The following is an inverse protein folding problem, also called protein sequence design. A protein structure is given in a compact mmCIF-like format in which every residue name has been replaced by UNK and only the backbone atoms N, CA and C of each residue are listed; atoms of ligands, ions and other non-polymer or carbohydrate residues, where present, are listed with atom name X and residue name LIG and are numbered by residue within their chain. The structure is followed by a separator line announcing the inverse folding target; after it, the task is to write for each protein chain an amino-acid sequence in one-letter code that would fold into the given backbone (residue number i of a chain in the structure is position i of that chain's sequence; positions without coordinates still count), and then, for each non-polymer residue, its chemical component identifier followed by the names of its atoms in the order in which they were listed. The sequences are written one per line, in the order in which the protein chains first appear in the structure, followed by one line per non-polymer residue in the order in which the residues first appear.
data_IF_767740673138
#
_entry.id   IF_767740673138
#
_cell.length_a   1.000
_cell.length_b   1.000
_cell.length_c   1.000
_cell.angle_alpha   90.00
_cell.angle_beta   90.00
_cell.angle_gamma   90.00
#
_symmetry.space_group_name_H-M   'P 1'
#
loop_
_entity.id
_entity.type
_entity.pdbx_description
1 polymer ?
#
# COMPACT_ATOMS: atom_id res chain seq x y z
N UNK A 1 -21.57 -10.06 10.15
CA UNK A 1 -22.04 -10.52 8.95
C UNK A 1 -21.55 -12.01 8.05
N UNK A 2 -22.87 -12.99 7.59
CA UNK A 2 -22.28 -14.21 7.16
C UNK A 2 -21.11 -14.02 6.16
N UNK A 3 -20.05 -15.21 5.75
CA UNK A 3 -19.30 -15.27 5.09
C UNK A 3 -20.03 -15.18 3.27
N UNK A 4 -20.70 -15.84 3.49
CA UNK A 4 -21.76 -16.02 1.84
C UNK A 4 -22.22 -14.49 1.79
N UNK A 5 -22.28 -13.29 2.73
CA UNK A 5 -23.13 -12.27 2.05
C UNK A 5 -21.71 -11.40 2.13
N UNK A 6 -20.90 -11.55 2.53
CA UNK A 6 -19.56 -10.48 2.15
C UNK A 6 -18.53 -10.91 1.06
N UNK A 7 -18.66 -12.59 0.53
CA UNK A 7 -18.61 -12.91 -0.61
C UNK A 7 -18.78 -11.32 -2.19
N UNK A 8 -20.39 -11.86 -2.41
CA UNK A 8 -20.79 -10.78 -3.01
C UNK A 8 -20.08 -9.08 -3.63
N UNK A 9 -19.88 -8.91 -2.66
CA UNK A 9 -19.44 -7.45 -2.56
C UNK A 9 -17.90 -7.44 -3.09
N UNK A 10 -17.33 -8.45 -2.20
CA UNK A 10 -15.84 -8.67 -2.46
C UNK A 10 -15.51 -8.78 -4.26
N UNK A 11 -16.52 -10.05 -4.70
CA UNK A 11 -16.38 -10.56 -5.66
C UNK A 11 -16.20 -8.73 -6.73
N UNK A 12 -17.27 -8.35 -6.88
CA UNK A 12 -17.93 -7.07 -7.21
C UNK A 12 -16.31 -6.42 -7.67
N UNK A 13 -16.18 -5.77 -6.13
CA UNK A 13 -14.84 -4.70 -5.79
C UNK A 13 -13.77 -5.23 -6.93
N UNK A 14 -13.58 -6.77 -6.76
CA UNK A 14 -12.48 -7.45 -7.30
C UNK A 14 -12.94 -7.32 -8.88
N UNK A 15 -13.43 -7.65 -9.37
CA UNK A 15 -14.00 -7.21 -10.91
C UNK A 15 -13.59 -6.02 -11.13
N UNK A 16 -14.19 -4.63 -10.85
CA UNK A 16 -14.28 -3.60 -11.12
C UNK A 16 -12.35 -3.02 -11.21
N UNK A 17 -11.80 -3.43 -9.94
CA UNK A 17 -10.77 -3.23 -9.68
C UNK A 17 -9.53 -3.39 -10.67
N UNK A 18 -9.64 -5.29 -11.10
CA UNK A 18 -8.89 -5.68 -12.22
C UNK A 18 -9.41 -4.91 -13.24
N UNK A 19 -11.44 -4.67 -14.11
CA UNK A 19 -11.06 -3.88 -15.06
C UNK A 19 -10.88 -2.64 -15.28
N UNK A 20 -10.68 -1.99 -14.01
CA UNK A 20 -10.32 -1.11 -13.93
C UNK A 20 -8.97 -0.64 -14.67
N UNK A 21 -7.96 -1.14 -13.79
CA UNK A 21 -6.13 -1.57 -14.18
C UNK A 21 -5.82 -1.73 -15.87
N UNK A 22 -7.14 -2.77 -15.80
CA UNK A 22 -7.08 -3.22 -17.51
C UNK A 22 -7.25 -2.52 -18.35
N UNK A 23 -8.20 -1.39 -18.33
CA UNK A 23 -8.42 -0.55 -18.96
C UNK A 23 -7.40 0.48 -18.87
N UNK A 24 -7.30 1.35 -18.03
CA UNK A 24 -5.98 1.58 -17.61
C UNK A 24 -4.75 1.38 -18.38
N UNK A 25 -4.25 -0.03 -18.53
CA UNK A 25 -3.05 -0.39 -19.11
C UNK A 25 -3.09 -0.44 -20.42
N UNK A 26 -4.86 -0.74 -21.08
CA UNK A 26 -4.79 -0.54 -22.26
C UNK A 26 -4.57 1.05 -23.13
N UNK A 27 -5.16 2.21 -21.90
CA UNK A 27 -4.92 3.09 -22.64
C UNK A 27 -3.84 4.03 -23.04
N UNK A 28 -2.82 3.16 -22.39
CA UNK A 28 -1.33 3.44 -22.93
C UNK A 28 -1.26 4.00 -24.25
N UNK A 29 -2.09 2.77 -25.08
CA UNK A 29 -2.00 2.90 -26.57
C UNK A 29 -2.53 3.90 -27.18
N UNK A 30 -3.75 4.42 -26.41
CA UNK A 30 -4.51 5.54 -27.04
C UNK A 30 -3.68 7.05 -26.72
N UNK A 31 -2.74 7.19 -25.53
CA UNK A 31 -2.07 8.06 -25.56
C UNK A 31 -0.73 8.37 -26.95
N UNK A 32 -0.31 6.95 -27.01
CA UNK A 32 0.43 7.01 -28.57
C UNK A 32 0.17 7.90 -29.73
N UNK A 33 -1.02 7.68 -29.59
CA UNK A 33 -1.88 8.69 -31.24
C UNK A 33 -1.55 9.98 -30.90
N UNK A 34 -0.83 10.64 -32.19
CA UNK A 34 -0.68 11.91 -32.34
C UNK A 34 -1.80 12.97 -31.92
N UNK A 35 -3.09 12.66 -31.77
CA UNK A 35 -4.10 13.49 -31.25
C UNK A 35 -4.31 13.55 -29.85
N UNK A 36 -3.73 13.01 -29.51
CA UNK A 36 -3.48 12.89 -27.89
C UNK A 36 -2.54 14.06 -27.46
N UNK A 37 -1.29 13.73 -27.93
CA UNK A 37 -0.58 15.42 -28.11
C UNK A 37 -1.27 16.63 -28.31
N UNK A 38 -2.23 16.73 -28.75
CA UNK A 38 -3.11 17.88 -29.60
C UNK A 38 -4.16 18.33 -28.05
N UNK A 39 -4.30 17.50 -27.25
CA UNK A 39 -5.37 17.62 -26.73
C UNK A 39 -4.55 17.99 -25.17
N UNK A 40 -3.74 16.80 -24.47
CA UNK A 40 -2.80 16.29 -23.84
C UNK A 40 -1.35 17.65 -24.21
N UNK A 41 -1.11 18.29 -23.09
CA UNK A 41 0.43 18.70 -23.34
C UNK A 41 1.52 17.40 -23.50
N UNK A 42 2.47 17.23 -23.87
CA UNK A 42 3.87 16.85 -24.06
C UNK A 42 4.13 16.27 -22.83
N UNK A 43 4.33 17.05 -21.84
CA UNK A 43 4.42 16.86 -20.16
C UNK A 43 3.37 15.84 -19.37
N UNK A 44 2.22 16.12 -19.62
CA UNK A 44 0.85 15.29 -19.10
C UNK A 44 1.13 14.02 -19.96
N UNK A 45 1.31 13.63 -21.24
CA UNK A 45 0.90 12.86 -21.92
C UNK A 45 2.46 11.36 -20.93
N UNK A 46 3.47 12.02 -21.18
CA UNK A 46 4.81 11.45 -20.61
C UNK A 46 4.20 10.95 -19.29
N UNK A 47 4.12 11.85 -18.83
CA UNK A 47 3.88 11.32 -17.06
C UNK A 47 2.47 10.47 -16.94
N UNK A 48 1.56 10.65 -17.86
CA UNK A 48 -0.01 9.29 -17.82
C UNK A 48 0.71 8.42 -18.35
N UNK A 49 1.80 7.92 -19.03
CA UNK A 49 2.20 7.67 -19.43
C UNK A 49 3.04 6.21 -18.45
N UNK A 50 4.13 7.20 -18.03
CA UNK A 50 4.95 6.85 -16.84
C UNK A 50 3.80 5.80 -15.66
N UNK A 51 2.56 6.39 -15.73
CA UNK A 51 1.62 5.92 -14.83
C UNK A 51 0.78 5.18 -14.85
N UNK A 52 0.29 4.72 -16.38
CA UNK A 52 0.46 3.64 -17.20
C UNK A 52 0.87 2.28 -17.17
N UNK A 53 2.49 2.27 -17.52
CA UNK A 53 3.50 1.55 -18.23
C UNK A 53 3.10 0.61 -17.03
N UNK A 54 3.26 0.33 -15.83
CA UNK A 54 3.20 -0.58 -15.03
C UNK A 54 1.74 -1.79 -15.02
N UNK A 55 0.99 -1.16 -15.96
CA UNK A 55 -0.13 -1.88 -16.15
C UNK A 55 0.18 -2.00 -17.81
N UNK A 56 0.51 -1.38 -18.30
CA UNK A 56 0.29 -1.99 -20.14
C UNK A 56 0.52 -3.34 -20.58
N UNK A 57 0.17 -4.06 -21.70
CA UNK A 57 0.15 -5.21 -22.21
C UNK A 57 1.39 -4.72 -22.77
N UNK A 58 1.59 -3.90 -23.85
CA UNK A 58 2.73 -3.87 -24.87
C UNK A 58 4.09 -3.72 -23.76
N UNK A 59 4.86 -4.89 -24.03
CA UNK A 59 6.19 -4.13 -23.88
C UNK A 59 7.41 -2.89 -24.43
N UNK A 60 7.86 -2.31 -22.83
CA UNK A 60 8.41 -0.70 -23.06
C UNK A 60 9.54 -0.64 -24.23
N UNK A 61 9.20 -0.21 -25.51
CA UNK A 61 9.53 -0.29 -26.72
C UNK A 61 10.81 0.03 -27.21
N UNK A 62 11.90 0.39 -25.97
CA UNK A 62 13.07 0.59 -26.16
C UNK A 62 14.24 -0.52 -25.48
N UNK A 63 13.46 -1.65 -24.86
CA UNK A 63 14.76 -2.10 -23.89
C UNK A 63 14.40 -3.98 -24.26
N UNK A 64 13.94 -4.38 -26.17
CA UNK A 64 13.78 -5.34 -26.25
C UNK A 64 14.81 -5.70 -27.44
N UNK A 65 15.45 -4.43 -28.10
CA UNK A 65 15.96 -4.22 -29.56
C UNK A 65 17.41 -3.83 -29.48
N UNK A 66 17.74 -3.49 -28.41
CA UNK A 66 19.59 -2.84 -28.63
C UNK A 66 20.59 -3.89 -28.75
N UNK A 67 20.41 -5.07 -28.71
CA UNK A 67 21.39 -6.08 -28.70
C UNK A 67 21.64 -7.13 -29.44
N UNK A 68 20.46 -6.86 -30.75
CA UNK A 68 20.37 -7.85 -31.22
C UNK A 68 20.36 -7.78 -33.04
N UNK A 69 21.89 -7.31 -33.36
CA UNK A 69 22.09 -6.90 -34.77
C UNK A 69 22.37 -8.94 -35.29
N UNK A 70 21.96 -9.54 -35.37
CA UNK A 70 21.91 -11.08 -36.53
C UNK A 70 20.90 -11.73 -36.52
N UNK A 71 20.38 -12.38 -37.44
CA UNK A 71 19.52 -13.52 -37.63
C UNK A 71 18.19 -14.61 -37.14
N UNK A 72 18.09 -15.46 -37.50
CA UNK A 72 16.44 -15.75 -36.92
C UNK A 72 16.71 -16.52 -35.48
N UNK A 73 17.72 -16.30 -35.05
CA UNK A 73 18.10 -16.19 -33.39
C UNK A 73 17.41 -15.61 -32.34
N UNK A 74 17.61 -14.36 -33.28
CA UNK A 74 17.17 -13.09 -32.21
C UNK A 74 15.79 -12.92 -32.44
N UNK A 75 15.07 -13.19 -33.75
CA UNK A 75 14.18 -13.37 -33.63
C UNK A 75 13.20 -14.36 -33.26
N UNK A 76 13.37 -15.73 -32.66
CA UNK A 76 13.38 -16.76 -31.50
C UNK A 76 13.80 -16.37 -29.96
N UNK A 77 14.50 -15.48 -30.02
CA UNK A 77 14.95 -14.82 -28.18
C UNK A 77 14.08 -13.85 -28.12
N UNK A 78 13.54 -12.66 -28.95
CA UNK A 78 12.57 -11.99 -29.11
C UNK A 78 11.16 -12.56 -28.18
N UNK A 79 10.84 -13.00 -28.85
CA UNK A 79 9.33 -13.97 -28.91
C UNK A 79 9.66 -14.78 -27.60
N UNK A 80 10.11 -15.20 -26.82
CA UNK A 80 10.73 -15.69 -25.32
C UNK A 80 10.46 -14.88 -24.54
N UNK A 81 10.99 -13.48 -24.81
CA UNK A 81 10.61 -13.04 -23.68
C UNK A 81 9.55 -11.73 -23.70
N UNK A 82 8.82 -11.33 -24.83
CA UNK A 82 7.84 -11.16 -25.45
C UNK A 82 6.48 -12.18 -24.36
N UNK A 83 6.40 -13.90 -24.66
CA UNK A 83 5.74 -14.41 -23.58
C UNK A 83 6.16 -14.66 -22.49
N UNK A 84 7.18 -14.01 -21.70
CA UNK A 84 7.48 -13.60 -20.21
C UNK A 84 6.73 -12.79 -19.85
N UNK A 85 7.40 -11.91 -20.95
CA UNK A 85 6.28 -10.62 -20.71
C UNK A 85 4.43 -10.82 -20.42
N UNK A 86 4.53 -11.59 -21.23
CA UNK A 86 2.65 -11.91 -21.83
C UNK A 86 2.33 -12.42 -20.08
N UNK A 87 3.29 -13.39 -20.04
CA UNK A 87 3.24 -14.40 -18.62
C UNK A 87 2.85 -13.22 -17.35
N UNK A 88 3.88 -12.47 -17.29
CA UNK A 88 4.06 -11.52 -16.00
C UNK A 88 2.87 -10.71 -15.91
N UNK A 89 2.29 -10.14 -16.94
CA UNK A 89 1.26 -9.31 -16.71
C UNK A 89 -0.37 -9.93 -16.66
N UNK A 90 -0.14 -11.44 -16.83
CA UNK A 90 -1.42 -12.21 -16.32
C UNK A 90 -1.00 -12.76 -15.28
N UNK A 91 -0.25 -12.80 -14.58
CA UNK A 91 0.28 -13.13 -12.82
C UNK A 91 -0.37 -12.48 -12.37
N UNK A 92 0.27 -11.10 -12.90
CA UNK A 92 -0.18 -9.26 -12.27
C UNK A 92 -1.82 -9.01 -12.26
N UNK A 93 -2.46 -9.27 -13.31
CA UNK A 93 -3.75 -9.62 -13.29
C UNK A 93 -4.56 -10.30 -12.09
N UNK A 94 -4.16 -11.58 -12.25
CA UNK A 94 -4.84 -12.26 -11.23
C UNK A 94 -4.67 -12.18 -9.76
N UNK A 95 -3.14 -12.10 -9.28
CA UNK A 95 -2.79 -11.62 -8.40
C UNK A 95 -3.91 -10.02 -7.55
N UNK A 96 -4.01 -9.42 -8.20
CA UNK A 96 -4.30 -8.07 -7.62
C UNK A 96 -6.08 -8.74 -7.46
N UNK A 97 -6.20 -9.40 -8.88
CA UNK A 97 -8.15 -9.58 -8.20
C UNK A 97 -7.97 -10.66 -7.52
N UNK A 98 -6.98 -11.51 -6.88
CA UNK A 98 -6.81 -12.62 -5.76
C UNK A 98 -6.39 -11.33 -4.22
N UNK A 99 -5.81 -10.54 -4.35
CA UNK A 99 -5.40 -9.93 -3.49
C UNK A 99 -6.45 -9.82 -2.88
N UNK A 100 -6.87 -8.11 -3.67
CA UNK A 100 -7.99 -7.40 -3.62
C UNK A 100 -9.36 -8.29 -2.67
N UNK A 101 -9.87 -9.44 -3.37
CA UNK A 101 -10.57 -10.24 -3.12
C UNK A 101 -10.72 -10.68 -1.74
N UNK A 102 -9.41 -11.45 -1.13
CA UNK A 102 -8.88 -11.94 -0.12
C UNK A 102 -9.60 -10.58 1.17
N UNK A 103 -8.40 -9.37 1.07
CA UNK A 103 -8.69 -8.54 1.79
C UNK A 103 -10.26 -7.97 1.76
N UNK A 104 -10.48 -7.60 0.96
CA UNK A 104 -12.09 -6.64 0.68
C UNK A 104 -13.19 -7.37 1.06
N UNK A 105 -12.57 -9.17 1.04
CA UNK A 105 -13.91 -9.83 1.65
C UNK A 105 -13.68 -10.27 3.61
N UNK A 106 -12.14 -10.24 3.66
CA UNK A 106 -11.87 -9.79 5.38
C UNK A 106 -12.11 -8.55 5.94
N UNK A 107 -12.33 -7.36 5.04
CA UNK A 107 -12.61 -6.23 5.70
C UNK A 107 -14.05 -6.17 5.96
N UNK A 108 -14.86 -6.59 4.69
CA UNK A 108 -16.09 -6.14 4.93
C UNK A 108 -16.92 -7.62 5.72
N UNK A 109 -16.35 -8.73 5.87
CA UNK A 109 -17.07 -9.21 6.84
C UNK A 109 -16.63 -8.66 8.55
N UNK A 110 -15.04 -8.14 8.92
CA UNK A 110 -14.89 -7.91 10.46
C UNK A 110 -15.63 -6.71 10.22
N UNK A 111 -16.00 -5.65 9.83
CA UNK A 111 -16.04 -4.14 9.45
C UNK A 111 -17.21 -4.35 8.51
N UNK A 112 -18.50 -4.81 9.22
CA UNK A 112 -19.43 -4.83 8.04
C UNK A 112 -20.06 -2.92 8.13
N UNK A 113 -20.55 -2.85 6.85
CA UNK A 113 -20.81 -1.60 6.54
C UNK A 113 -22.56 -1.00 7.06
N UNK A 114 -22.54 -1.13 8.44
CA UNK A 114 -23.67 -0.64 9.10
C UNK A 114 -23.91 0.60 9.34
N UNK A 115 -24.81 1.25 9.80
CA UNK A 115 -25.12 2.54 10.78
C UNK A 115 -23.99 2.87 11.43
N UNK A 116 -22.88 4.03 11.16
CA UNK A 116 -21.63 4.38 11.88
C UNK A 116 -20.38 3.65 11.31
N UNK A 117 -20.20 2.63 10.88
CA UNK A 117 -19.50 1.95 10.45
C UNK A 117 -18.34 2.51 9.40
N UNK A 118 -19.97 2.37 7.94
CA UNK A 118 -19.56 2.98 6.98
C UNK A 118 -18.22 3.69 5.93
N UNK A 119 -18.36 4.89 7.04
CA UNK A 119 -16.97 4.98 6.49
C UNK A 119 -15.59 4.73 6.71
N UNK A 120 -15.68 3.93 7.64
CA UNK A 120 -14.36 3.23 8.44
C UNK A 120 -14.41 1.94 7.33
N UNK A 121 -15.22 1.75 6.55
CA UNK A 121 -15.04 0.16 5.53
C UNK A 121 -14.61 0.70 4.36
N UNK A 122 -15.26 1.93 4.05
CA UNK A 122 -15.04 2.57 2.78
C UNK A 122 -13.53 3.24 2.78
N UNK A 123 -13.41 4.06 3.69
CA UNK A 123 -11.45 4.05 4.22
C UNK A 123 -10.78 2.74 3.58
N UNK A 124 -11.60 1.63 4.39
CA UNK A 124 -10.24 0.73 4.53
C UNK A 124 -10.51 -0.38 2.99
N UNK A 125 -11.05 -0.37 2.77
CA UNK A 125 -11.35 -1.16 1.14
C UNK A 125 -10.84 -0.60 0.33
N UNK A 126 -11.21 1.52 0.25
CA UNK A 126 -10.00 2.06 -0.60
C UNK A 126 -8.75 1.72 -0.10
N UNK A 127 -8.13 1.76 1.44
CA UNK A 127 -6.97 1.76 1.19
C UNK A 127 -6.35 0.29 1.20
N UNK A 128 -6.96 -0.65 0.79
CA UNK A 128 -6.36 -2.09 0.25
C UNK A 128 -6.31 -2.06 -1.21
N UNK A 129 -6.94 -1.12 -1.60
CA UNK A 129 -6.30 -1.03 -3.17
C UNK A 129 -5.28 -0.82 -3.38
N UNK A 130 -4.06 0.01 -3.28
CA UNK A 130 -2.70 0.48 -3.80
C UNK A 130 -1.89 -0.86 -2.83
N UNK A 131 -1.89 -1.36 -1.68
CA UNK A 131 -2.09 -2.84 -1.11
C UNK A 131 -1.90 -4.02 -2.08
N UNK A 132 -3.24 -4.41 -2.80
CA UNK A 132 -3.28 -5.18 -3.74
C UNK A 132 -2.57 -5.19 -4.68
N UNK A 133 -2.38 -3.84 -5.08
CA UNK A 133 -1.33 -3.34 -6.47
C UNK A 133 -0.33 -4.11 -6.58
N UNK A 134 0.24 -3.65 -5.19
CA UNK A 134 1.76 -3.45 -4.90
C UNK A 134 1.88 -5.31 -4.94
N UNK A 135 1.23 -6.04 -3.90
CA UNK A 135 1.30 -7.29 -4.04
C UNK A 135 1.37 -8.09 -5.32
N UNK A 136 0.72 -7.64 -6.07
CA UNK A 136 0.20 -8.53 -7.14
C UNK A 136 1.90 -7.82 -8.21
N UNK A 137 2.36 -6.67 -8.31
CA UNK A 137 3.70 -5.87 -8.73
C UNK A 137 4.55 -6.97 -8.16
N UNK A 138 5.08 -7.22 -6.63
CA UNK A 138 5.70 -8.25 -6.04
C UNK A 138 5.88 -9.66 -7.17
N UNK A 139 4.56 -9.81 -6.84
CA UNK A 139 4.25 -11.50 -7.27
C UNK A 139 5.13 -11.57 -8.80
N UNK A 140 4.66 -10.56 -9.76
CA UNK A 140 4.73 -10.45 -11.06
C UNK A 140 6.31 -10.14 -11.26
N UNK A 141 6.98 -9.54 -10.59
CA UNK A 141 8.24 -8.63 -10.83
C UNK A 141 9.24 -9.70 -11.15
N UNK A 142 9.82 -10.49 -10.75
CA UNK A 142 10.82 -12.25 -11.46
C UNK A 142 10.40 -12.35 -12.63
N UNK A 143 9.00 -12.30 -13.52
CA UNK A 143 8.74 -12.77 -14.76
C UNK A 143 8.93 -11.58 -15.59
N UNK A 144 8.58 -10.19 -14.99
CA UNK A 144 9.31 -8.86 -15.46
C UNK A 144 10.66 -8.75 -15.99
N UNK A 145 11.19 -9.09 -14.86
CA UNK A 145 12.81 -8.93 -14.70
C UNK A 145 13.44 -9.76 -15.39
N UNK A 146 12.84 -11.22 -15.99
CA UNK A 146 13.56 -12.15 -16.96
C UNK A 146 12.95 -11.76 -17.86
N UNK A 147 11.96 -10.60 -18.18
CA UNK A 147 11.92 -10.36 -19.68
C UNK A 147 12.47 -9.65 -20.33
N UNK A 148 13.22 -9.22 -19.56
CA UNK A 148 14.20 -7.34 -20.10
C UNK A 148 15.57 -8.14 -20.40
N UNK A 149 15.91 -9.41 -20.19
CA UNK A 149 17.05 -9.93 -20.74
C UNK A 149 18.17 -9.24 -19.66
N UNK A 150 18.00 -8.89 -18.44
CA UNK A 150 18.94 -8.27 -18.03
C UNK A 150 20.34 -9.54 -17.13
N UNK A 151 21.52 -9.92 -17.08
CA UNK A 151 21.89 -10.69 -16.09
C UNK A 151 21.86 -10.32 -14.29
N UNK A 152 21.93 -11.12 -14.19
CA UNK A 152 21.56 -11.05 -12.45
C UNK A 152 22.09 -10.25 -11.25
N UNK A 153 22.77 -9.40 -11.93
CA UNK A 153 24.08 -8.60 -10.85
C UNK A 153 22.95 -6.89 -10.70
N UNK A 154 21.70 -7.13 -10.89
CA UNK A 154 20.82 -5.90 -10.44
C UNK A 154 19.59 -5.96 -10.11
N UNK A 155 19.36 -7.62 -10.24
CA UNK A 155 17.79 -7.79 -9.50
C UNK A 155 17.29 -6.98 -8.89
N UNK A 156 17.79 -7.20 -7.81
CA UNK A 156 17.51 -6.57 -6.17
C UNK A 156 17.09 -4.93 -6.11
N UNK A 157 17.47 -3.97 -6.88
CA UNK A 157 17.65 -2.81 -7.51
C UNK A 157 16.64 -2.68 -8.14
N UNK A 158 16.32 -3.51 -9.12
CA UNK A 158 15.38 -3.80 -9.80
C UNK A 158 14.10 -3.87 -10.03
N UNK A 159 13.82 -5.41 -8.66
CA UNK A 159 12.41 -5.29 -7.94
C UNK A 159 12.18 -4.52 -7.27
N UNK A 160 12.80 -3.71 -6.34
CA UNK A 160 12.43 -2.29 -5.62
C UNK A 160 11.92 -1.16 -6.31
N UNK A 161 12.39 -0.89 -7.71
CA UNK A 161 12.01 -0.21 -8.70
C UNK A 161 10.75 -0.65 -9.00
N UNK A 162 10.59 -1.72 -9.10
CA UNK A 162 8.90 -2.70 -10.08
C UNK A 162 7.71 -2.62 -9.07
N UNK A 163 8.04 -3.04 -7.54
CA UNK A 163 7.31 -2.84 -6.36
C UNK A 163 7.37 -1.17 -5.95
N UNK A 164 7.55 -0.04 -6.81
CA UNK A 164 6.98 0.97 -6.09
C UNK A 164 6.76 1.75 -7.39
N UNK A 165 6.77 1.31 -8.43
CA UNK A 165 6.04 1.73 -9.68
C UNK A 165 4.57 1.93 -9.63
N UNK A 166 3.60 0.94 -8.88
CA UNK A 166 2.31 0.52 -8.92
C UNK A 166 1.67 1.49 -8.20
N UNK A 167 2.36 2.66 -7.71
CA UNK A 167 1.31 3.58 -6.76
C UNK A 167 0.14 4.33 -7.59
N UNK A 168 0.49 5.33 -8.11
CA UNK A 168 -1.07 6.63 -8.31
C UNK A 168 -1.91 5.86 -8.64
N UNK A 169 -2.12 5.13 -10.28
CA UNK A 169 -3.34 4.05 -11.23
C UNK A 169 -3.99 3.90 -9.47
N UNK A 170 -3.86 2.55 -8.78
CA UNK A 170 -4.28 2.11 -7.89
C UNK A 170 -4.79 2.58 -7.15
N UNK A 171 -4.22 3.87 -6.70
CA UNK A 171 -5.07 4.71 -5.85
C UNK A 171 -6.25 5.11 -5.98
N UNK A 172 -6.37 5.76 -7.62
CA UNK A 172 -7.82 6.30 -8.26
C UNK A 172 -8.60 4.95 -8.71
N UNK A 173 -7.99 3.53 -9.24
CA UNK A 173 -8.84 2.86 -9.28
C UNK A 173 -9.45 1.96 -7.91
N UNK A 174 -8.81 2.02 -6.61
CA UNK A 174 -9.34 2.14 -5.69
C UNK A 174 -10.63 2.93 -5.03
N UNK A 175 -10.10 4.82 -5.43
CA UNK A 175 -11.25 5.21 -4.86
C UNK A 175 -12.59 4.98 -5.81
N UNK A 176 -12.80 4.57 -7.14
CA UNK A 176 -14.22 3.98 -7.59
C UNK A 176 -14.42 2.97 -7.21
N UNK A 177 -13.57 1.87 -7.21
CA UNK A 177 -13.74 0.25 -6.51
C UNK A 177 -14.53 0.23 -5.12
N UNK A 178 -13.97 1.35 -4.38
CA UNK A 178 -14.26 1.19 -2.73
C UNK A 178 -15.84 1.26 -2.27
N UNK A 179 -16.16 2.47 -3.14
CA UNK A 179 -17.63 3.03 -3.23
C UNK A 179 -18.82 1.64 -3.40
N UNK A 180 -18.12 1.46 -4.93
CA UNK A 180 -19.19 0.47 -5.66
C UNK A 180 -19.45 -1.19 -4.77
N UNK A 181 -18.40 -1.24 -4.27
CA UNK A 181 -17.63 -2.15 -2.99
C UNK A 181 -18.82 -2.23 -2.01
N UNK A 182 -18.89 -0.91 -1.31
CA UNK A 182 -19.15 -0.88 0.25
C UNK A 182 -21.20 -0.54 -0.45
N UNK A 183 -21.45 -0.08 -1.55
CA UNK A 183 -22.69 -0.09 -1.84
C UNK A 183 -23.05 -1.60 -2.34
N UNK A 184 -22.80 -2.31 -2.70
CA UNK A 184 -23.49 -3.69 -2.72
C UNK A 184 -23.07 -4.34 -1.29
N UNK A 185 -22.34 -4.51 -0.23
CA UNK A 185 -21.93 -4.56 0.87
C UNK A 185 -23.59 -3.78 1.45
N UNK A 186 -23.50 -2.95 1.74
CA UNK A 186 -25.02 -2.23 2.32
C UNK A 186 -25.94 -2.96 1.87
N UNK A 187 -26.23 -2.48 0.21
CA UNK A 187 -27.18 -3.99 -0.35
C UNK A 187 -27.55 -4.86 0.32
N UNK A 188 -26.31 -5.86 0.50
CA UNK A 188 -26.39 -7.53 0.63
C UNK A 188 -26.84 -7.42 2.54
N UNK A 189 -26.49 -6.38 3.27
CA UNK A 189 -26.80 -6.53 4.92
C UNK A 189 -27.92 -5.79 4.79
N UNK A 190 -28.68 -5.42 4.22
CA UNK A 190 -30.24 -4.71 4.47
C UNK A 190 -30.88 -6.08 5.33
N UNK A 191 -31.57 -5.27 6.17
CA UNK A 191 -32.11 -6.05 7.19
C UNK A 191 -31.81 -7.16 7.96
N UNK A 192 -30.09 -7.10 8.33
CA UNK A 192 -29.45 -8.07 9.28
C UNK A 192 -29.66 -7.10 10.39
N UNK A 193 -29.46 -7.55 11.99
CA UNK A 193 -29.25 -6.47 12.98
C UNK A 193 -28.15 -5.78 13.25
N UNK A 194 -28.13 -4.48 13.42
CA UNK A 194 -26.46 -3.96 13.97
C UNK A 194 -26.08 -4.95 15.10
N UNK A 195 -24.88 -5.45 14.85
CA UNK A 195 -24.22 -6.22 15.51
C UNK A 195 -23.34 -5.33 16.59
N UNK A 196 -23.76 -5.59 18.20
CA UNK A 196 -23.48 -4.49 19.07
C UNK A 196 -21.78 -4.35 18.95
N UNK A 197 -21.38 -2.97 19.19
CA UNK A 197 -19.99 -2.03 19.17
C UNK A 197 -19.08 -3.46 20.49
N UNK A 198 -17.97 -3.51 19.90
CA UNK A 198 -16.91 -4.25 21.68
C UNK A 198 -16.41 -3.04 22.52
N UNK A 199 -17.21 -3.24 23.62
CA UNK A 199 -17.20 -2.35 24.74
C UNK A 199 -15.16 -2.47 24.79
N UNK A 200 -14.17 -2.30 24.33
CA UNK A 200 -12.86 -2.19 24.52
C UNK A 200 -12.50 -0.41 25.51
N UNK A 201 -12.06 -1.27 26.79
CA UNK A 201 -11.60 -0.22 27.68
C UNK A 201 -10.79 0.79 26.74
N UNK A 202 -10.95 2.15 27.26
CA UNK A 202 -10.27 3.18 26.46
C UNK A 202 -8.99 3.07 26.11
N UNK A 203 -8.28 2.69 28.09
CA UNK A 203 -6.78 3.06 28.00
C UNK A 203 -6.53 2.05 27.52
N UNK A 204 -6.98 0.96 27.69
CA UNK A 204 -6.29 -0.16 26.64
C UNK A 204 -5.85 -0.24 25.02
N UNK A 205 -7.07 0.03 24.35
CA UNK A 205 -7.06 0.61 23.18
C UNK A 205 -6.19 2.03 23.16
N UNK A 206 -6.46 2.72 23.63
CA UNK A 206 -5.01 3.94 23.74
C UNK A 206 -3.46 3.39 23.51
N UNK A 207 -3.15 2.69 24.95
CA UNK A 207 -1.77 2.03 24.83
C UNK A 207 -1.61 1.18 23.55
N UNK A 208 -2.67 0.55 23.22
CA UNK A 208 -2.42 0.12 22.08
C UNK A 208 -1.76 0.76 20.64
N UNK A 209 -3.21 1.39 20.30
CA UNK A 209 -2.57 2.68 19.51
C UNK A 209 -1.36 3.34 19.47
N UNK A 210 -0.89 3.79 20.38
CA UNK A 210 0.37 4.32 20.81
C UNK A 210 1.70 3.28 20.68
N UNK A 211 1.22 2.34 20.70
CA UNK A 211 2.33 1.29 20.75
C UNK A 211 2.24 0.65 19.12
N UNK A 212 1.73 0.46 18.38
CA UNK A 212 1.66 0.04 17.00
C UNK A 212 2.04 1.86 16.36
N UNK A 213 2.02 2.56 16.84
CA UNK A 213 2.11 4.24 16.14
C UNK A 213 3.65 4.12 16.71
N UNK A 214 4.01 4.28 17.73
CA UNK A 214 5.53 4.12 18.13
C UNK A 214 6.42 3.42 16.92
N UNK A 215 6.01 1.77 16.40
CA UNK A 215 6.82 1.41 15.46
C UNK A 215 7.01 2.28 14.37
N UNK A 216 5.75 3.18 13.41
CA UNK A 216 5.50 3.49 12.33
C UNK A 216 6.34 4.55 12.92
N UNK A 217 6.68 5.56 14.03
CA UNK A 217 6.95 6.95 14.51
C UNK A 217 8.40 6.26 14.06
N UNK A 218 8.90 5.43 14.74
CA UNK A 218 10.24 4.90 14.30
C UNK A 218 11.32 4.76 13.53
N UNK A 219 9.97 3.85 12.31
CA UNK A 219 10.30 3.93 10.86
C UNK A 219 9.99 5.27 10.50
N UNK A 220 9.63 5.93 10.36
CA UNK A 220 9.57 7.36 9.98
C UNK A 220 10.85 8.18 10.22
N UNK A 221 11.03 8.26 11.60
CA UNK A 221 12.67 8.81 11.73
C UNK A 221 14.02 8.32 11.22
N UNK A 222 14.03 6.79 11.41
CA UNK A 222 15.16 6.31 11.28
C UNK A 222 15.15 6.34 9.21
N UNK A 223 14.35 6.04 8.69
CA UNK A 223 14.31 5.63 7.62
C UNK A 223 14.71 7.85 6.89
N UNK A 224 14.03 8.74 7.13
CA UNK A 224 13.65 9.40 6.86
C UNK A 224 15.18 10.55 7.39
N UNK A 225 15.89 9.97 7.96
CA UNK A 225 17.12 10.69 8.47
C UNK A 225 18.12 10.45 7.44
N UNK A 226 18.33 11.00 6.78
CA UNK A 226 19.76 11.09 5.96
C UNK A 226 20.98 10.42 5.76
N UNK A 227 21.32 11.00 6.84
CA UNK A 227 22.45 10.38 7.42
C UNK A 227 22.80 9.07 8.26
N UNK A 228 21.60 8.58 8.52
CA UNK A 228 21.46 6.98 9.23
C UNK A 228 21.51 6.39 8.02
N UNK A 229 20.65 6.76 6.85
CA UNK A 229 20.09 5.97 5.32
C UNK A 229 21.55 6.27 4.60
N UNK A 230 22.14 6.90 4.65
CA UNK A 230 23.60 7.03 4.51
C UNK A 230 24.68 5.95 5.02
N UNK A 231 24.73 6.15 6.23
CA UNK A 231 25.55 5.33 7.11
C UNK A 231 25.40 3.75 6.59
N UNK A 232 23.97 3.51 6.65
CA UNK A 232 23.89 2.16 6.36
C UNK A 232 23.83 1.54 5.23
N UNK A 233 23.38 2.54 3.84
CA UNK A 233 24.22 2.43 2.62
C UNK A 233 25.21 1.99 2.44
N UNK A 234 26.32 2.75 3.58
CA UNK A 234 27.44 2.98 2.82
C UNK A 234 28.50 1.60 4.12
N UNK A 235 27.89 1.34 5.77
CA UNK A 235 28.39 0.52 6.35
C UNK A 235 28.66 -0.86 5.49
N UNK A 236 27.91 -1.36 4.69
CA UNK A 236 27.65 -2.75 3.91
C UNK A 236 28.66 -2.87 2.52
N UNK A 237 29.17 -1.64 1.92
CA UNK A 237 29.57 -1.80 0.53
C UNK A 237 31.20 -2.31 0.64
N UNK A 238 31.48 -3.89 0.37
CA UNK A 238 32.29 -4.73 0.31
C UNK A 238 32.36 -5.70 0.09
N UNK A 239 32.84 -6.75 -0.80
CA UNK A 239 32.75 -7.85 -1.52
C UNK A 239 33.09 -9.04 -0.74
N UNK A 240 32.77 -9.12 0.97
CA UNK A 240 32.54 -10.15 1.60
C UNK A 240 30.98 -10.86 1.84
N UNK A 241 31.57 -11.90 3.29
CA UNK A 241 30.01 -12.67 3.32
C UNK A 241 29.07 -11.78 4.03
N UNK A 242 28.81 -10.38 3.87
CA UNK A 242 28.24 -9.38 4.45
C UNK A 242 27.59 -8.40 3.58
N UNK A 243 28.07 -8.79 2.12
CA UNK A 243 27.60 -8.01 0.66
C UNK A 243 26.17 -8.62 0.23
N UNK A 244 25.58 -9.52 0.85
CA UNK A 244 24.33 -10.14 -0.07
C UNK A 244 23.21 -9.53 1.76
N UNK A 245 23.20 -9.95 3.03
CA UNK A 245 22.64 -9.03 3.47
C UNK A 245 22.69 -7.67 3.72
N UNK A 246 23.72 -7.23 3.46
CA UNK A 246 24.08 -5.72 2.76
C UNK A 246 23.00 -5.26 1.53
N UNK A 247 22.68 -5.85 0.84
CA UNK A 247 21.76 -5.79 -0.26
C UNK A 247 20.57 -5.54 -0.30
N UNK A 248 20.12 -6.88 1.15
CA UNK A 248 18.62 -6.38 1.64
C UNK A 248 18.41 -5.33 1.88
N UNK A 249 19.37 -5.76 3.20
CA UNK A 249 18.87 -4.42 3.86
C UNK A 249 18.83 -2.64 2.95
N UNK A 250 19.73 -2.65 1.83
CA UNK A 250 19.23 -1.88 1.21
C UNK A 250 18.23 -1.69 0.38
N UNK A 251 17.91 -2.81 0.00
CA UNK A 251 16.53 -2.99 -0.66
C UNK A 251 15.43 -2.80 0.32
N UNK A 252 15.56 -2.92 1.34
CA UNK A 252 14.38 -2.95 2.18
C UNK A 252 14.30 -1.69 2.61
N UNK A 253 15.69 -0.74 3.27
CA UNK A 253 15.88 0.42 2.90
C UNK A 253 14.89 1.44 1.46
N UNK A 254 15.17 0.79 0.62
CA UNK A 254 14.04 1.45 -0.85
C UNK A 254 12.61 0.94 -0.81
N UNK A 255 12.49 -0.34 -0.10
CA UNK A 255 10.77 0.07 0.13
C UNK A 255 10.27 0.35 1.43
N UNK A 256 11.54 0.63 2.24
CA UNK A 256 10.39 1.08 3.51
C UNK A 256 10.69 2.84 3.41
N UNK A 257 11.34 3.59 2.70
CA UNK A 257 11.43 4.75 2.20
C UNK A 257 10.08 5.51 1.77
N UNK A 258 9.75 6.45 3.21
CA UNK A 258 8.04 7.21 3.30
C UNK A 258 8.40 8.68 2.27
N UNK A 259 9.87 9.12 2.40
CA UNK A 259 9.91 10.43 1.65
C UNK A 259 11.26 10.65 1.42
N UNK A 260 11.97 11.05 0.26
CA UNK A 260 12.57 11.32 -0.25
C UNK A 260 13.39 12.82 0.66
N UNK A 261 14.82 12.61 1.10
CA UNK A 261 15.61 13.45 1.78
C UNK A 261 15.18 15.15 1.23
N UNK A 262 14.66 16.35 1.62
CA UNK A 262 14.50 17.72 1.07
C UNK A 262 16.35 18.84 2.33
N UNK A 263 17.35 19.08 1.48
CA UNK A 263 17.88 19.66 2.17
C UNK A 263 17.40 21.15 1.70
N UNK A 264 15.99 21.47 2.47
CA UNK A 264 15.46 22.95 2.86
C UNK A 264 15.97 23.50 3.69
N UNK A 265 15.41 25.16 3.62
CA UNK A 265 15.46 25.48 4.52
C UNK A 265 14.53 25.36 5.64
N UNK A 266 15.12 25.97 7.53
CA UNK A 266 14.63 25.23 8.32
C UNK A 266 13.05 25.52 8.45
N UNK A 267 12.20 26.21 7.47
CA UNK A 267 10.89 26.30 7.46
C UNK A 267 9.94 25.40 6.72
N UNK A 268 10.77 25.28 6.10
CA UNK A 268 10.90 24.21 4.83
C UNK A 268 10.57 22.74 5.53
N UNK A 269 11.38 22.14 6.03
CA UNK A 269 11.62 21.13 6.80
C UNK A 269 10.53 21.53 8.23
N UNK A 270 10.14 21.74 8.87
CA UNK A 270 9.47 22.20 9.86
C UNK A 270 7.76 21.56 8.97
N UNK A 271 7.48 22.13 7.78
CA UNK A 271 6.39 22.08 7.60
C UNK A 271 6.17 21.29 6.44
N UNK A 272 7.30 20.47 5.99
CA UNK A 272 7.33 18.81 5.54
C UNK A 272 7.37 17.51 6.71
N UNK A 273 7.67 18.17 7.85
CA UNK A 273 7.67 17.40 9.38
C UNK A 273 6.21 17.41 9.85
N UNK A 274 5.65 18.58 9.34
CA UNK A 274 3.82 18.16 9.72
C UNK A 274 3.29 17.04 9.19
N UNK A 275 2.94 16.97 7.84
CA UNK A 275 2.54 16.19 7.01
C UNK A 275 3.53 14.51 7.89
N UNK A 276 4.17 14.23 8.24
CA UNK A 276 4.60 13.31 9.28
C UNK A 276 4.20 13.25 10.18
N UNK A 277 3.81 14.37 10.97
CA UNK A 277 2.74 14.27 12.54
C UNK A 277 1.49 14.33 12.02
N UNK A 278 0.86 14.43 10.91
CA UNK A 278 -0.23 14.46 10.34
C UNK A 278 -0.64 12.71 10.22
N UNK A 279 0.55 12.01 9.46
CA UNK A 279 0.12 10.67 9.12
C UNK A 279 0.65 10.38 10.28
N UNK A 280 0.86 10.06 11.18
CA UNK A 280 1.15 9.21 13.00
C UNK A 280 -0.29 9.74 13.55
N UNK A 281 -0.61 10.90 13.63
CA UNK A 281 -2.13 10.99 14.06
C UNK A 281 -2.67 9.99 13.30
N UNK A 282 -3.36 10.22 12.31
CA UNK A 282 -3.94 9.61 11.18
C UNK A 282 -4.04 8.24 11.96
N UNK A 283 -2.65 7.72 11.63
CA UNK A 283 -2.38 6.19 12.23
C UNK A 283 -2.61 6.00 13.80
N UNK A 284 -2.89 6.75 14.20
CA UNK A 284 -2.61 6.73 16.10
C UNK A 284 -4.10 6.76 16.23
N UNK A 285 -5.08 7.71 15.50
CA UNK A 285 -6.52 8.23 15.68
C UNK A 285 -7.16 6.53 15.14
N UNK A 286 -6.85 6.18 14.00
CA UNK A 286 -7.46 4.72 13.48
C UNK A 286 -7.41 3.78 13.62
N UNK A 287 -5.77 3.24 14.34
CA UNK A 287 -5.48 2.40 15.33
C UNK A 287 -6.26 2.39 16.85
N UNK A 288 -6.66 3.36 17.73
CA UNK A 288 -7.54 3.57 18.72
C UNK A 288 -8.86 2.84 18.19
N UNK A 289 -9.17 3.43 16.93
CA UNK A 289 -10.64 3.13 16.72
C UNK A 289 -10.93 1.54 16.48
N UNK A 290 -10.19 1.15 15.90
CA UNK A 290 -9.88 -0.24 14.86
C UNK A 290 -10.32 -1.38 16.16
N UNK A 291 -10.06 -1.24 17.30
CA UNK A 291 -10.95 -2.75 18.03
C UNK A 291 -12.20 -2.88 18.44
N UNK A 292 -12.50 -1.07 18.28
CA UNK A 292 -14.25 -1.24 18.31
C UNK A 292 -14.91 -1.16 17.46
N UNK A 293 -14.08 -1.26 16.14
CA UNK A 293 -14.68 -0.96 14.96
C UNK A 293 -15.20 -2.65 14.01
N UNK A 294 -13.96 -3.43 15.13
CA UNK A 294 -14.21 -4.69 14.23
C UNK A 294 -15.11 -5.44 15.05
N UNK A 295 -15.81 -6.35 14.45
CA UNK A 295 -16.71 -7.60 14.93
C UNK A 295 -16.29 -8.54 15.96
N UNK A 296 -14.76 -8.51 15.20
CA UNK A 296 -13.41 -9.59 16.30
C UNK A 296 -12.47 -9.52 16.39
N UNK A 297 -11.79 -9.49 17.22
CA UNK A 297 -10.39 -8.78 17.29
C UNK A 297 -9.60 -10.15 17.08
N UNK A 298 -9.15 -10.26 15.67
CA UNK A 298 -8.20 -11.63 15.34
C UNK A 298 -7.25 -10.86 14.92
N UNK A 299 -5.74 -11.67 14.92
CA UNK A 299 -4.41 -11.50 14.32
C UNK A 299 -4.41 -10.81 12.80
N UNK A 300 -5.01 -11.93 11.74
CA UNK A 300 -5.49 -11.20 10.43
C UNK A 300 -6.11 -9.52 10.24
N UNK A 301 -7.20 -9.69 11.13
CA UNK A 301 -8.13 -8.27 11.04
C UNK A 301 -7.53 -7.03 11.47
N UNK A 302 -6.32 -7.27 13.11
CA UNK A 302 -5.90 -6.10 13.14
C UNK A 302 -4.47 -5.90 12.69
N UNK A 303 -4.02 -6.68 11.49
CA UNK A 303 -2.66 -6.55 10.80
C UNK A 303 -3.35 -5.98 9.54
N UNK A 304 -4.37 -6.68 9.00
CA UNK A 304 -5.03 -5.78 7.88
C UNK A 304 -5.76 -4.70 8.12
N UNK A 305 -6.32 -4.21 9.30
CA UNK A 305 -6.75 -2.91 9.42
C UNK A 305 -5.84 -1.81 9.99
N UNK A 306 -4.45 -2.06 10.13
CA UNK A 306 -3.48 -1.59 10.43
C UNK A 306 -2.95 -1.28 9.54
N UNK A 307 -2.34 -1.69 8.51
CA UNK A 307 -1.82 -1.74 7.19
C UNK A 307 -2.78 -0.50 6.20
N UNK A 308 -3.91 -0.78 6.46
CA UNK A 308 -5.16 0.21 6.36
C UNK A 308 -4.88 1.31 6.43
N UNK A 309 -4.50 1.35 8.12
CA UNK A 309 -4.75 2.63 8.92
C UNK A 309 -2.98 3.73 8.13
N UNK A 310 -2.19 2.68 8.53
CA UNK A 310 -0.74 3.62 7.60
C UNK A 310 -0.72 4.07 6.17
N UNK A 311 -1.69 3.26 5.45
CA UNK A 311 -1.78 3.77 3.97
C UNK A 311 -2.54 5.01 3.86
N UNK A 312 -3.72 5.22 5.05
CA UNK A 312 -4.12 5.88 4.86
C UNK A 312 -3.69 7.46 5.43
N UNK A 313 -2.65 7.15 6.25
CA UNK A 313 -2.04 7.99 7.17
C UNK A 313 -1.38 8.69 5.77
N UNK A 314 -0.18 7.97 4.91
CA UNK A 314 0.73 8.00 4.01
C UNK A 314 -0.11 8.70 3.33
N UNK A 315 -1.48 8.37 2.64
CA UNK A 315 -2.37 9.15 1.45
C UNK A 315 -2.82 10.70 2.41
N UNK A 316 -2.87 10.59 3.62
CA UNK A 316 -3.01 11.92 4.07
C UNK A 316 -1.94 12.72 3.86
N UNK A 317 -0.82 12.01 4.41
CA UNK A 317 0.56 13.31 4.26
C UNK A 317 0.79 13.34 2.58
N UNK A 318 0.58 12.47 1.81
CA UNK A 318 1.06 12.91 0.45
C UNK A 318 0.08 14.45 0.10
N UNK A 319 -1.11 13.86 0.60
CA UNK A 319 -2.55 15.32 -0.18
C UNK A 319 -1.76 16.06 0.55
N UNK A 320 -1.56 16.14 1.56
CA UNK A 320 -0.76 17.98 2.55
C UNK A 320 0.43 17.96 1.49
N UNK A 321 1.57 17.13 1.69
CA UNK A 321 2.56 17.64 0.99
C UNK A 321 2.42 18.31 -0.65
N UNK A 322 1.10 17.59 -1.74
CA UNK A 322 0.69 18.54 -2.48
C UNK A 322 0.24 19.49 -2.58
N UNK A 323 -0.50 19.95 -1.41
CA UNK A 323 -0.95 21.26 -1.32
C UNK A 323 0.22 22.48 -0.73
N UNK A 324 1.14 21.52 -0.16
CA UNK A 324 2.56 22.42 0.32
C UNK A 324 3.90 22.85 -0.90
N UNK A 325 3.54 21.52 -1.91
CA UNK A 325 4.35 21.80 -2.87
C UNK A 325 4.25 22.83 -3.88
N UNK A 326 4.90 23.82 -4.26
CA UNK A 326 4.42 24.50 -5.42
C UNK A 326 4.94 24.46 -6.90
N UNK A 327 4.92 22.58 -7.04
CA UNK A 327 5.86 22.37 -7.82
C UNK A 327 4.53 22.06 -9.29
N UNK A 328 3.17 22.95 -8.86
CA UNK A 328 2.21 23.08 -10.05
C UNK A 328 2.61 23.83 -11.21
N UNK A 329 3.18 24.68 -10.88
CA UNK A 329 3.80 25.60 -11.61
C UNK A 329 5.00 25.33 -12.63
N UNK A 330 5.48 24.38 -12.10
CA UNK A 330 6.72 24.02 -12.95
C UNK A 330 6.45 22.78 -13.66
N UNK A 331 5.88 21.08 -13.11
CA UNK A 331 5.33 20.65 -14.09
C UNK A 331 4.18 20.21 -13.94
N UNK A 332 3.34 21.15 -14.22
CA UNK A 332 1.70 21.12 -14.00
C UNK A 332 1.01 19.69 -13.31
N UNK A 333 -0.43 20.11 -13.16
CA UNK A 333 -0.87 19.46 -12.23
C UNK A 333 -1.18 18.06 -12.18
N UNK A 334 -0.59 16.89 -13.22
CA UNK A 334 -0.40 15.37 -13.24
C UNK A 334 0.16 15.09 -12.48
N UNK A 335 1.84 16.17 -12.81
CA UNK A 335 2.95 15.80 -12.35
C UNK A 335 2.82 15.65 -9.99
N UNK A 336 1.75 16.32 -9.68
CA UNK A 336 1.29 16.32 -8.53
C UNK A 336 0.92 15.12 -7.73
N UNK A 337 -0.04 14.08 -8.52
CA UNK A 337 -0.62 12.94 -8.39
C UNK A 337 0.81 11.67 -8.55
N UNK A 338 1.38 12.12 -9.20
CA UNK A 338 2.61 11.22 -9.15
C UNK A 338 2.97 10.20 -8.18
N UNK A 339 3.04 11.44 -7.41
CA UNK A 339 3.59 10.87 -5.66
C UNK A 339 2.70 9.81 -4.83
N UNK A 340 0.99 9.95 -5.37
CA UNK A 340 -0.16 9.22 -4.83
C UNK A 340 0.95 7.44 -4.69
N UNK A 341 0.36 7.13 -3.30
CA UNK A 341 0.81 5.79 -3.12
C UNK A 341 2.43 5.57 -3.60
N UNK A 342 2.94 6.09 -3.60
CA UNK A 342 4.63 5.68 -3.16
C UNK A 342 4.96 6.13 -1.88
N UNK A 343 5.63 4.71 -1.44
CA UNK A 343 5.57 4.40 0.00
C UNK A 343 4.50 2.78 0.49
N UNK A 344 3.87 2.86 -0.31
CA UNK A 344 3.03 1.79 0.05
C UNK A 344 3.38 0.67 0.06
N UNK A 345 4.72 0.17 -0.06
CA UNK A 345 5.39 -1.02 0.64
C UNK A 345 5.87 -0.75 1.89
N UNK A 346 6.37 0.77 1.92
CA UNK A 346 7.00 0.59 3.73
C UNK A 346 5.68 0.59 4.59
N UNK A 347 4.49 0.92 3.86
CA UNK A 347 2.97 1.17 4.68
C UNK A 347 2.85 -0.11 4.86
N UNK A 348 2.78 -1.52 4.15
CA UNK A 348 2.30 -2.50 4.49
C UNK A 348 3.14 -3.07 5.16
N UNK A 349 4.93 -2.96 4.97
CA UNK A 349 5.81 -3.28 6.42
C UNK A 349 5.80 -3.19 7.68
N UNK A 350 5.53 -1.50 7.55
CA UNK A 350 5.77 -0.86 9.06
C UNK A 350 4.21 -1.29 9.87
N UNK A 351 3.52 -1.55 8.59
CA UNK A 351 1.82 -1.59 9.26
C UNK A 351 1.61 -2.78 9.61
N UNK A 352 2.57 -3.85 9.05
CA UNK A 352 1.99 -5.14 9.54
C UNK A 352 2.49 -5.72 11.30
N UNK A 353 4.23 -4.64 11.20
CA UNK A 353 4.44 -4.60 12.83
C UNK A 353 3.65 -3.82 13.26
N UNK A 354 3.04 -2.97 13.11
CA UNK A 354 2.19 -1.69 13.96
C UNK A 354 0.71 -2.61 14.65
N UNK A 355 0.45 -3.72 13.65
CA UNK A 355 -0.80 -4.70 14.27
C UNK A 355 -0.67 -5.13 14.95
N UNK A 356 0.47 -5.97 14.86
CA UNK A 356 1.01 -7.12 15.93
C UNK A 356 1.05 -6.39 17.10
N UNK A 357 2.11 -4.90 16.90
CA UNK A 357 2.49 -4.62 18.47
C UNK A 357 1.22 -4.34 19.17
N UNK A 358 -0.06 -3.93 18.23
CA UNK A 358 -0.84 -3.47 18.83
C UNK A 358 -2.09 -4.84 19.69
N UNK A 359 -1.58 -5.42 18.74
CA UNK A 359 -2.95 -6.66 19.21
C UNK A 359 -2.21 -7.12 20.65
N UNK A 360 -0.76 -7.11 20.61
CA UNK A 360 -0.24 -7.53 21.78
C UNK A 360 -0.46 -7.33 23.14
N UNK A 361 -0.48 -5.97 22.68
CA UNK A 361 -0.37 -4.44 23.73
C UNK A 361 -1.98 -4.76 24.19
N UNK A 362 -2.99 -5.07 23.13
CA UNK A 362 -3.96 -5.09 23.60
C UNK A 362 -4.97 -6.28 24.65
N UNK A 363 -3.94 -7.88 24.15
CA UNK A 363 -3.98 -8.81 24.84
C UNK A 363 -3.52 -9.10 26.38
N UNK A 364 -2.27 -8.01 26.60
CA UNK A 364 -1.52 -7.77 27.81
C UNK A 364 -1.97 -7.15 28.44
N UNK A 365 -3.29 -5.82 28.28
CA UNK A 365 -3.78 -4.63 28.45
C UNK A 365 -4.93 -5.31 29.35
N UNK A 366 -5.59 -6.15 28.50
CA UNK A 366 -6.67 -7.01 29.01
C UNK A 366 -6.88 -8.08 29.79
N UNK A 367 -5.60 -8.41 30.33
CA UNK A 367 -4.96 -9.64 31.04
C UNK A 367 -4.43 -8.74 32.65
N UNK A 368 -4.60 -7.43 32.78
CA UNK A 368 -4.19 -6.62 33.89
C UNK A 368 -5.37 -6.44 34.75
N UNK A 369 -6.50 -5.65 33.49
CA UNK A 369 -7.88 -5.71 34.04
C UNK A 369 -8.83 -6.94 34.99
N UNK A 370 -8.15 -7.58 34.06
CA UNK A 370 -9.25 -8.97 34.80
C UNK A 370 -8.23 -9.62 35.91
N UNK A 371 -7.24 -9.13 36.63
CA UNK A 371 -6.78 -9.68 37.20
C UNK A 371 -6.75 -8.14 38.65
N UNK A 372 -6.92 -7.44 38.31
CA UNK A 372 -7.53 -6.54 38.75
C UNK A 372 -8.50 -6.41 40.05
N UNK A 373 -9.18 -7.05 38.78
CA UNK A 373 -10.78 -6.88 39.11
C UNK A 373 -11.13 -8.38 40.21
N UNK A 374 -10.35 -9.50 39.86
CA UNK A 374 -10.24 -11.02 41.00
C UNK A 374 -9.54 -10.23 42.49
N UNK A 375 -8.58 -9.94 42.24
CA UNK A 375 -7.69 -9.08 43.37
C UNK A 375 -8.60 -7.99 44.21
N UNK A 376 -9.49 -7.38 43.63
CA UNK A 376 -10.39 -6.52 44.67
C UNK A 376 -11.38 -7.52 45.19
N UNK A 377 -12.16 -8.29 44.55
CA UNK A 377 -12.81 -9.32 45.08
C UNK A 377 -12.43 -9.98 46.01
N UNK A 378 -11.01 -10.40 45.98
CA UNK A 378 -10.84 -10.78 47.36
C UNK A 378 -10.72 -10.58 48.39
N UNK A 379 -10.83 -9.42 49.06
CA UNK A 379 -10.33 -8.41 49.89
C UNK A 379 -12.03 -8.53 50.66
N UNK A 380 -13.07 -8.71 50.42
CA UNK A 380 -14.34 -8.61 51.41
C UNK A 380 -14.15 -10.17 51.88
N UNK A 381 -14.09 -10.28 52.94
CA UNK A 381 -14.67 -11.13 54.03
C UNK A 381 -14.22 -10.48 55.25
N UNK A 382 -15.88 -10.43 55.42
CA UNK A 382 -16.39 -9.37 56.66
C UNK A 382 -15.79 -11.00 57.75
N UNK A 383 -15.09 -10.81 58.65
CA UNK A 383 -15.14 -11.65 59.98
C UNK A 383 -16.62 -11.05 60.92
#
# INVERSE_FOLDING_TARGET
MTYRRAVIPALVGGLLITLLLWWAGASEQALQLRGATSVFDIDSVSELRRWLAPWSYDPPTGSLSDGATGGDTASAGAARYSELYGTAMQIRFVAVFVFFLAGALLLVHRIPPTQGRTPATLLAVWAWAPVAATLAVTVSAPWLIASGGHGSYRFLPQLAGVIASSGPVAVFAGLLTAPATVLVARLTVKGAEPQPRQSVPARAARLAASAGTAVVALSVVILSYQSVAARIQTSFGGGGLLSEPGDLLRQWLLLGAWTGPETGPLGDWLLYRAADVLMLAVVWWTLRLLPGLLTRTTVPAMVVGAVCATVCGLLASQVLHMAIDDTVDVWGPVHLFSELGTGVPAALTFGILAGLAALVTLRSAGSRDTRESLGEGAAEVPR
#
